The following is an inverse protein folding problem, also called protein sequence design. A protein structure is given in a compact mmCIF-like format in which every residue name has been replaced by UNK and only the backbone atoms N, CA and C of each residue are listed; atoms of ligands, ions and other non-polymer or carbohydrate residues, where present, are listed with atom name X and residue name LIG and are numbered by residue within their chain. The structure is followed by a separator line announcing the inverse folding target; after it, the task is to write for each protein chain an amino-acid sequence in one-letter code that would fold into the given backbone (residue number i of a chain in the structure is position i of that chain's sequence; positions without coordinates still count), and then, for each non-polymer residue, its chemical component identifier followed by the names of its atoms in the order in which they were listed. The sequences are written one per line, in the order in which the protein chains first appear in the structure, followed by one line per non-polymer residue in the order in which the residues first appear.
data_IF_077542168266
#
_entry.id   IF_077542168266
#
_cell.length_a   1.000
_cell.length_b   1.000
_cell.length_c   1.000
_cell.angle_alpha   90.00
_cell.angle_beta   90.00
_cell.angle_gamma   90.00
#
_symmetry.space_group_name_H-M   'P 1'
#
loop_
_entity.id
_entity.type
_entity.pdbx_description
1 polymer ?
#
# COMPACT_ATOMS: atom_id res chain seq x y z
N UNK A 1 -16.92 48.27 -81.30
CA UNK A 1 -18.15 47.47 -80.73
C UNK A 1 -17.55 46.36 -80.80
N UNK A 2 -17.82 45.96 -78.76
CA UNK A 2 -17.04 45.25 -78.12
C UNK A 2 -16.96 43.85 -77.97
N UNK A 3 -16.31 43.15 -77.93
CA UNK A 3 -15.74 41.71 -77.81
C UNK A 3 -16.48 41.09 -76.13
N UNK A 4 -17.96 40.45 -76.28
CA UNK A 4 -18.07 40.32 -75.11
C UNK A 4 -18.12 38.82 -74.70
N UNK A 5 -17.84 38.31 -75.76
CA UNK A 5 -18.12 36.68 -75.42
C UNK A 5 -16.69 35.68 -74.95
N UNK A 6 -15.62 36.19 -74.67
CA UNK A 6 -14.70 35.51 -74.28
C UNK A 6 -14.62 35.42 -72.45
N UNK A 7 -15.62 35.89 -71.76
CA UNK A 7 -15.10 35.70 -70.34
C UNK A 7 -16.27 34.46 -69.65
N UNK A 8 -17.64 34.47 -70.66
CA UNK A 8 -18.47 33.45 -70.43
C UNK A 8 -18.15 32.19 -70.28
N UNK A 9 -17.32 31.89 -70.90
CA UNK A 9 -16.49 30.33 -71.01
C UNK A 9 -15.42 30.03 -69.64
N UNK A 10 -14.89 31.10 -69.55
CA UNK A 10 -14.07 30.72 -67.77
C UNK A 10 -15.09 30.32 -66.58
N UNK A 11 -15.96 31.56 -66.59
CA UNK A 11 -16.86 31.07 -65.68
C UNK A 11 -17.03 29.85 -65.70
N UNK A 12 -17.95 28.91 -66.58
CA UNK A 12 -18.32 27.41 -66.75
C UNK A 12 -16.95 26.65 -66.44
N UNK A 13 -16.27 26.75 -67.29
CA UNK A 13 -14.91 25.46 -66.55
C UNK A 13 -14.42 25.24 -65.03
N UNK A 14 -14.80 27.09 -64.25
CA UNK A 14 -14.74 26.75 -63.15
C UNK A 14 -15.79 26.06 -62.23
N UNK A 15 -16.95 26.05 -62.53
CA UNK A 15 -18.08 25.61 -62.40
C UNK A 15 -17.93 24.16 -62.19
N UNK A 16 -17.57 24.08 -63.26
CA UNK A 16 -17.35 21.84 -63.19
C UNK A 16 -15.71 22.06 -62.47
N UNK A 17 -14.76 22.50 -62.62
CA UNK A 17 -14.17 22.03 -61.79
C UNK A 17 -14.65 22.25 -60.08
N UNK A 18 -15.42 23.00 -59.88
CA UNK A 18 -15.72 23.00 -58.48
C UNK A 18 -16.74 22.03 -58.20
N UNK A 19 -16.96 21.22 -59.09
CA UNK A 19 -18.70 20.47 -59.22
C UNK A 19 -17.35 18.61 -59.11
N UNK A 20 -16.11 18.98 -59.04
CA UNK A 20 -15.25 17.61 -59.57
C UNK A 20 -14.74 17.75 -57.98
N UNK A 21 -14.47 18.75 -58.02
CA UNK A 21 -13.44 19.63 -56.46
C UNK A 21 -14.33 19.27 -55.67
N UNK A 22 -15.42 19.39 -55.16
CA UNK A 22 -15.97 19.07 -53.98
C UNK A 22 -16.09 18.01 -53.28
N UNK A 23 -17.12 17.54 -54.19
CA UNK A 23 -16.75 15.83 -53.54
C UNK A 23 -15.13 15.28 -53.25
N UNK A 24 -14.40 15.37 -53.99
CA UNK A 24 -12.64 14.98 -53.47
C UNK A 24 -12.73 15.78 -52.00
N UNK A 25 -12.97 17.21 -51.71
CA UNK A 25 -12.59 17.64 -50.85
C UNK A 25 -13.47 17.50 -49.16
N UNK A 26 -14.25 16.92 -50.12
CA UNK A 26 -15.67 15.90 -48.96
C UNK A 26 -14.79 14.61 -48.40
N UNK A 27 -14.30 13.64 -49.42
CA UNK A 27 -14.11 12.69 -49.15
C UNK A 27 -12.45 12.86 -48.35
N UNK A 28 -11.80 13.93 -48.64
CA UNK A 28 -10.39 14.19 -47.76
C UNK A 28 -11.04 14.59 -46.54
N UNK A 29 -11.92 15.58 -46.35
CA UNK A 29 -12.10 15.80 -45.12
C UNK A 29 -12.85 14.44 -44.23
N UNK A 30 -13.65 13.65 -44.93
CA UNK A 30 -14.47 12.44 -43.95
C UNK A 30 -13.05 11.43 -43.95
N UNK A 31 -11.88 11.54 -44.76
CA UNK A 31 -11.18 10.66 -43.97
C UNK A 31 -10.14 10.99 -43.04
N UNK A 32 -9.94 12.69 -42.93
CA UNK A 32 -9.17 13.23 -41.75
C UNK A 32 -9.60 13.02 -40.50
N UNK A 33 -11.41 13.16 -40.62
CA UNK A 33 -12.06 12.61 -39.31
C UNK A 33 -11.80 11.55 -39.24
N UNK A 34 -12.05 10.73 -39.87
CA UNK A 34 -12.03 9.08 -39.74
C UNK A 34 -10.22 9.01 -38.84
N UNK A 35 -9.32 9.04 -39.31
CA UNK A 35 -8.28 8.94 -38.74
C UNK A 35 -7.77 10.07 -37.56
N UNK A 36 -8.82 11.06 -37.45
CA UNK A 36 -8.47 11.61 -36.33
C UNK A 36 -9.51 11.10 -35.09
N UNK A 37 -10.36 10.38 -35.81
CA UNK A 37 -10.82 9.53 -34.22
C UNK A 37 -10.67 8.20 -34.33
N UNK A 38 -10.06 7.37 -34.96
CA UNK A 38 -9.03 6.64 -34.64
C UNK A 38 -7.86 6.58 -33.87
N UNK A 39 -7.35 7.76 -34.02
CA UNK A 39 -6.25 8.37 -33.03
C UNK A 39 -6.80 8.61 -31.79
N UNK A 40 -7.68 9.73 -31.79
CA UNK A 40 -8.40 9.83 -30.16
C UNK A 40 -8.65 8.47 -29.35
N UNK A 41 -9.27 7.65 -30.20
CA UNK A 41 -9.58 5.98 -29.24
C UNK A 41 -7.95 5.67 -29.46
N UNK A 42 -6.89 5.39 -29.89
CA UNK A 42 -5.94 5.01 -29.84
C UNK A 42 -4.87 5.55 -28.35
N UNK A 43 -5.17 7.00 -28.15
CA UNK A 43 -4.86 7.65 -27.42
C UNK A 43 -5.58 7.08 -25.97
N UNK A 44 -6.80 7.30 -26.11
CA UNK A 44 -7.60 6.58 -25.19
C UNK A 44 -7.47 5.48 -24.05
N UNK A 45 -7.35 4.56 -25.43
CA UNK A 45 -6.80 3.36 -24.70
C UNK A 45 -5.36 3.09 -24.56
N UNK A 46 -4.53 3.63 -25.48
CA UNK A 46 -2.93 4.07 -24.57
C UNK A 46 -3.01 4.33 -22.96
N UNK A 47 -3.95 5.33 -22.34
CA UNK A 47 -3.63 5.98 -21.32
C UNK A 47 -4.44 4.95 -20.03
N UNK A 48 -5.20 4.31 -20.92
CA UNK A 48 -5.87 2.98 -19.65
C UNK A 48 -5.19 2.17 -20.03
N UNK A 49 -4.64 1.37 -20.80
CA UNK A 49 -3.49 0.47 -20.46
C UNK A 49 -2.11 0.72 -20.11
N UNK A 50 -1.73 2.17 -19.97
CA UNK A 50 -0.49 2.61 -19.05
C UNK A 50 -1.34 2.87 -17.74
N UNK A 51 -2.09 3.48 -17.07
CA UNK A 51 -2.73 3.30 -16.09
C UNK A 51 -2.94 1.62 -15.55
N UNK A 52 -3.65 0.83 -15.76
CA UNK A 52 -3.51 -0.60 -15.69
C UNK A 52 -2.60 -1.72 -15.44
N UNK A 53 -1.35 -1.08 -16.15
CA UNK A 53 0.14 -1.84 -15.95
C UNK A 53 0.35 -0.78 -14.75
N UNK A 54 0.34 0.46 -14.72
CA UNK A 54 1.25 1.03 -13.55
C UNK A 54 0.45 0.43 -12.29
N UNK A 55 -1.13 0.17 -12.13
CA UNK A 55 -1.77 0.04 -10.98
C UNK A 55 -2.10 -1.99 -10.54
N UNK A 56 -1.88 -2.83 -12.11
CA UNK A 56 -1.69 -3.95 -11.50
C UNK A 56 -0.15 -4.27 -11.00
N UNK A 57 0.91 -3.75 -11.67
CA UNK A 57 2.56 -4.00 -11.10
C UNK A 57 2.14 -3.53 -9.68
N UNK A 58 1.32 -2.03 -8.97
CA UNK A 58 1.70 -1.77 -7.76
C UNK A 58 0.63 -2.59 -6.65
N UNK A 59 -0.26 -3.50 -7.29
CA UNK A 59 -0.95 -4.41 -6.14
C UNK A 59 -0.64 -5.54 -6.70
N UNK A 60 0.48 -5.84 -7.30
CA UNK A 60 1.09 -7.70 -7.20
C UNK A 60 1.85 -7.55 -5.91
N UNK A 61 1.22 -8.50 -5.10
CA UNK A 61 1.60 -8.90 -3.97
C UNK A 61 1.33 -10.15 -3.13
N UNK A 62 1.60 -10.51 -1.76
CA UNK A 62 1.62 -11.90 -1.22
C UNK A 62 0.24 -12.62 -1.54
N UNK A 63 -0.11 -13.60 -2.68
CA UNK A 63 -1.01 -14.02 -3.15
C UNK A 63 -0.67 -14.26 -4.67
N UNK A 64 -0.44 -13.19 -5.07
CA UNK A 64 -0.03 -12.91 -6.76
C UNK A 64 1.29 -13.64 -6.69
N UNK A 65 1.31 -14.36 -7.99
CA UNK A 65 2.28 -15.55 -8.56
C UNK A 65 2.57 -14.70 -9.87
N UNK A 66 3.56 -14.97 -10.48
CA UNK A 66 3.60 -14.73 -12.22
C UNK A 66 2.81 -15.68 -13.04
N UNK A 67 2.49 -16.72 -12.41
CA UNK A 67 1.68 -17.49 -13.06
C UNK A 67 0.13 -17.33 -12.44
N UNK A 68 -0.14 -16.52 -11.12
CA UNK A 68 -1.26 -16.66 -10.88
C UNK A 68 -1.60 -15.30 -10.09
N UNK A 69 -2.10 -14.24 -10.70
CA UNK A 69 -1.98 -13.10 -9.87
C UNK A 69 -3.19 -12.31 -10.39
N UNK A 70 -3.84 -13.19 -9.17
CA UNK A 70 -5.52 -12.36 -9.02
C UNK A 70 -6.06 -10.78 -8.55
N UNK A 71 -5.06 -10.92 -7.57
CA UNK A 71 -4.90 -9.04 -7.05
C UNK A 71 -4.83 -8.16 -8.32
N UNK A 72 -3.66 -8.06 -8.33
CA UNK A 72 -3.03 -7.35 -9.99
C UNK A 72 -3.98 -7.36 -11.01
N UNK A 73 -5.11 -8.48 -11.10
CA UNK A 73 -5.71 -8.28 -12.14
C UNK A 73 -6.98 -7.50 -12.05
N UNK A 74 -7.50 -7.37 -10.66
CA UNK A 74 -8.31 -7.37 -10.26
C UNK A 74 -8.27 -5.41 -10.05
N UNK A 75 -7.00 -5.40 -9.71
CA UNK A 75 -6.75 -3.81 -10.07
C UNK A 75 -6.45 -3.19 -11.47
N UNK A 76 -6.03 -3.78 -12.11
CA UNK A 76 -5.65 -3.46 -13.65
C UNK A 76 -6.61 -3.71 -14.24
N UNK A 77 -7.86 -4.22 -13.90
CA UNK A 77 -9.23 -4.51 -14.72
C UNK A 77 -10.18 -2.86 -14.09
N UNK A 78 -9.81 -2.88 -12.56
CA UNK A 78 -10.49 -1.36 -12.94
C UNK A 78 -10.14 -0.05 -13.49
N UNK A 79 -8.59 0.08 -13.41
CA UNK A 79 -7.97 0.97 -14.32
C UNK A 79 -8.61 0.87 -15.42
N UNK A 80 -8.82 0.18 -16.17
CA UNK A 80 -9.22 0.02 -17.34
C UNK A 80 -10.72 0.27 -17.49
N UNK A 81 -11.33 -0.09 -16.64
CA UNK A 81 -12.76 0.69 -16.58
C UNK A 81 -13.09 1.89 -16.35
N UNK A 82 -12.12 2.68 -15.22
CA UNK A 82 -12.24 3.93 -14.97
C UNK A 82 -11.39 4.68 -16.24
N UNK A 83 -10.74 4.37 -16.68
CA UNK A 83 -10.41 4.74 -17.69
C UNK A 83 -11.08 5.28 -19.18
N UNK A 84 -11.58 4.05 -19.60
CA UNK A 84 -12.91 3.60 -20.62
C UNK A 84 -14.18 4.18 -20.49
N UNK A 85 -14.41 4.10 -19.56
CA UNK A 85 -16.00 4.29 -18.63
C UNK A 85 -17.07 3.30 -18.98
N UNK A 86 -16.19 1.65 -19.25
CA UNK A 86 -16.62 1.26 -19.25
C UNK A 86 -15.67 -0.55 -19.45
N UNK A 87 -16.13 -1.72 -18.99
CA UNK A 87 -15.33 -2.93 -18.84
C UNK A 87 -14.96 -3.63 -20.44
N UNK A 88 -14.29 -3.75 -20.48
CA UNK A 88 -13.54 -5.04 -21.86
C UNK A 88 -13.90 -6.13 -21.70
N UNK A 89 -14.44 -6.99 -20.81
CA UNK A 89 -14.52 -7.90 -19.90
C UNK A 89 -15.46 -8.56 -21.05
N UNK A 90 -15.82 -8.27 -22.30
CA UNK A 90 -16.98 -8.99 -23.23
C UNK A 90 -16.28 -10.33 -23.95
N UNK A 91 -15.06 -10.32 -24.14
CA UNK A 91 -13.86 -11.36 -24.61
C UNK A 91 -12.54 -11.26 -23.93
N UNK A 92 -12.18 -12.60 -23.98
CA UNK A 92 -10.82 -12.38 -22.98
C UNK A 92 -9.21 -12.35 -24.23
N UNK A 93 -9.99 -12.12 -25.27
CA UNK A 93 -9.35 -11.36 -26.09
C UNK A 93 -9.05 -9.96 -26.36
N UNK A 94 -9.78 -9.24 -25.86
CA UNK A 94 -9.94 -7.29 -25.67
C UNK A 94 -8.99 -6.99 -24.68
N UNK A 95 -9.37 -7.93 -23.56
CA UNK A 95 -8.23 -7.76 -22.52
C UNK A 95 -7.49 -8.91 -21.77
N UNK A 96 -6.15 -8.45 -22.11
CA UNK A 96 -5.19 -9.58 -21.26
C UNK A 96 -4.13 -9.08 -19.95
N UNK A 97 -3.97 -9.86 -18.71
CA UNK A 97 -2.62 -9.41 -17.90
C UNK A 97 -2.36 -10.52 -18.12
N UNK A 98 -0.89 -10.14 -17.97
CA UNK A 98 0.30 -10.97 -17.99
C UNK A 98 1.47 -10.77 -16.75
N UNK A 99 1.77 -11.99 -16.42
CA UNK A 99 3.38 -11.42 -15.12
C UNK A 99 4.03 -12.41 -16.16
N UNK A 100 5.58 -12.02 -16.08
CA UNK A 100 6.59 -12.46 -16.82
C UNK A 100 8.23 -11.97 -15.66
N UNK A 101 8.89 -12.88 -15.37
CA UNK A 101 10.20 -12.52 -14.63
C UNK A 101 11.20 -12.88 -15.98
N UNK A 102 11.97 -11.33 -16.35
CA UNK A 102 13.54 -11.45 -16.69
C UNK A 102 14.66 -11.27 -16.45
N UNK A 103 15.74 -12.19 -16.43
CA UNK A 103 16.88 -11.54 -15.68
C UNK A 103 17.52 -10.47 -15.90
N UNK A 104 17.37 -9.49 -15.39
CA UNK A 104 18.66 -8.03 -16.05
C UNK A 104 20.15 -8.87 -16.56
N UNK A 105 20.45 -8.08 -17.18
CA UNK A 105 21.99 -8.19 -17.71
C UNK A 105 22.80 -6.95 -16.51
N UNK A 106 23.50 -7.60 -15.35
CA UNK A 106 24.17 -6.66 -14.77
C UNK A 106 23.74 -6.81 -13.22
N UNK A 107 24.86 -6.26 -12.56
CA UNK A 107 23.96 -6.48 -11.10
C UNK A 107 22.90 -6.05 -10.15
N UNK A 108 21.94 -6.06 -11.44
CA UNK A 108 20.44 -5.50 -10.46
C UNK A 108 19.37 -6.67 -10.57
N UNK A 109 19.83 -8.10 -11.16
CA UNK A 109 19.40 -9.39 -10.70
C UNK A 109 17.43 -9.66 -11.21
N UNK A 110 16.85 -10.36 -11.28
CA UNK A 110 15.97 -10.73 -12.20
C UNK A 110 14.82 -9.91 -11.61
N UNK A 111 14.29 -9.46 -12.70
CA UNK A 111 12.96 -8.10 -12.52
C UNK A 111 12.19 -8.80 -13.01
N UNK A 112 10.62 -8.32 -11.71
CA UNK A 112 9.28 -9.26 -12.73
C UNK A 112 8.81 -8.11 -13.23
N UNK A 113 7.88 -8.36 -14.75
CA UNK A 113 7.11 -7.18 -15.22
C UNK A 113 5.36 -7.80 -15.42
N UNK A 114 4.51 -6.75 -15.39
CA UNK A 114 3.11 -6.95 -15.66
C UNK A 114 2.70 -5.87 -16.69
N UNK A 115 1.97 -6.49 -17.66
CA UNK A 115 1.92 -6.31 -19.03
C UNK A 115 0.24 -6.78 -19.03
N UNK A 116 0.01 -5.14 -19.45
CA UNK A 116 -1.85 -5.05 -20.47
C UNK A 116 -1.68 -4.74 -21.50
N UNK A 117 -2.65 -5.71 -22.30
CA UNK A 117 -2.92 -5.76 -23.77
C UNK A 117 -4.66 -5.45 -23.72
N UNK A 118 -4.70 -4.71 -24.60
CA UNK A 118 -6.09 -3.96 -24.62
C UNK A 118 -6.45 -4.06 -26.59
N UNK A 119 -7.86 -4.51 -26.34
CA UNK A 119 -7.91 -4.29 -27.84
C UNK A 119 -9.22 -3.77 -28.15
N UNK A 120 -9.88 -2.97 -28.69
CA UNK A 120 -11.27 -2.59 -28.72
C UNK A 120 -11.70 -2.32 -30.20
N UNK A 121 -12.23 -2.58 -31.14
CA UNK A 121 -13.33 -2.79 -31.98
C UNK A 121 -13.90 -1.14 -32.39
N UNK A 122 -14.00 -0.34 -33.18
CA UNK A 122 -14.30 0.76 -33.77
C UNK A 122 -15.10 1.02 -34.81
N UNK A 123 -16.38 1.25 -35.40
CA UNK A 123 -17.00 1.39 -35.87
C UNK A 123 -16.31 2.56 -36.71
N UNK A 124 -16.46 1.95 -38.23
CA UNK A 124 -15.87 3.57 -39.28
C UNK A 124 -17.18 3.91 -39.88
N UNK A 125 -17.15 5.24 -39.15
CA UNK A 125 -18.63 5.72 -39.33
C UNK A 125 -18.65 6.70 -40.77
N UNK A 126 -17.53 6.80 -40.97
CA UNK A 126 -17.75 7.82 -42.65
C UNK A 126 -17.56 6.46 -43.69
N UNK A 127 -16.97 5.66 -43.81
CA UNK A 127 -16.52 4.59 -44.37
C UNK A 127 -17.94 3.61 -44.41
N UNK A 128 -19.12 3.58 -43.65
CA UNK A 128 -19.91 3.22 -43.47
C UNK A 128 -20.97 3.80 -44.45
N UNK A 129 -20.69 5.06 -44.50
CA UNK A 129 -21.88 5.93 -45.28
C UNK A 129 -21.20 5.69 -46.60
N UNK A 130 -20.20 5.35 -47.16
CA UNK A 130 -19.64 4.76 -48.62
C UNK A 130 -19.65 3.80 -49.13
N UNK A 131 -20.74 2.89 -48.96
CA UNK A 131 -22.03 1.44 -49.40
C UNK A 131 -20.93 0.43 -48.93
N UNK A 132 -20.02 0.39 -47.98
CA UNK A 132 -19.16 -0.76 -46.85
C UNK A 132 -20.14 -1.02 -46.10
N UNK A 133 -20.45 -2.48 -45.37
CA UNK A 133 -21.19 -3.03 -45.02
C UNK A 133 -19.99 -2.57 -43.47
N UNK A 134 -20.54 -1.88 -42.60
CA UNK A 134 -20.22 -2.02 -41.39
C UNK A 134 -18.83 -2.12 -41.11
N UNK A 135 -17.80 -2.12 -41.64
CA UNK A 135 -16.03 -2.02 -41.45
C UNK A 135 -16.27 -1.85 -39.91
N UNK A 136 -15.63 -2.31 -39.39
CA UNK A 136 -14.48 -1.78 -38.28
C UNK A 136 -13.21 -1.41 -38.02
N UNK A 137 -12.51 -0.96 -37.50
CA UNK A 137 -11.08 -0.68 -37.06
C UNK A 137 -10.48 -1.51 -35.61
N UNK A 138 -9.80 -2.35 -35.89
CA UNK A 138 -9.32 -2.57 -34.51
C UNK A 138 -8.18 -2.24 -33.88
N UNK A 139 -8.50 -1.35 -32.62
CA UNK A 139 -7.35 -0.33 -32.41
C UNK A 139 -6.64 -1.65 -31.02
N UNK A 140 -5.44 -1.55 -30.77
CA UNK A 140 -4.94 -2.15 -29.93
C UNK A 140 -3.99 -0.69 -28.93
N UNK A 141 -3.55 -1.48 -27.91
CA UNK A 141 -2.95 -0.62 -26.65
C UNK A 141 -2.29 -1.43 -25.74
N UNK A 142 -0.75 -1.77 -25.44
CA UNK A 142 0.08 -2.07 -24.98
C UNK A 142 0.45 -1.70 -23.83
N UNK A 143 0.52 -1.72 -22.47
CA UNK A 143 1.72 -0.87 -21.77
C UNK A 143 2.35 -2.14 -20.90
N UNK A 144 3.83 -2.10 -20.53
CA UNK A 144 4.04 -2.99 -19.55
C UNK A 144 4.80 -2.11 -18.50
N UNK A 145 4.54 -2.73 -17.29
CA UNK A 145 5.00 -1.74 -16.32
C UNK A 145 5.95 -2.80 -15.45
N UNK A 146 7.06 -1.99 -14.72
CA UNK A 146 8.18 -3.08 -13.90
C UNK A 146 7.28 -2.97 -12.68
N UNK A 147 7.46 -4.73 -11.92
CA UNK A 147 6.63 -5.00 -11.19
C UNK A 147 7.46 -4.35 -9.92
N UNK A 148 6.45 -3.62 -9.05
CA UNK A 148 7.33 -3.00 -7.93
C UNK A 148 7.96 -4.02 -6.84
N UNK A 149 8.71 -4.18 -6.95
CA UNK A 149 10.14 -4.96 -5.71
C UNK A 149 9.80 -4.33 -5.02
N UNK A 150 8.85 -4.51 -3.55
CA UNK A 150 8.87 -3.48 -2.39
C UNK A 150 9.97 -3.70 -1.93
N UNK A 151 10.41 -2.52 -2.29
CA UNK A 151 11.62 -2.12 -1.55
C UNK A 151 12.27 -2.32 -0.31
N UNK A 152 13.57 -3.22 0.14
CA UNK A 152 14.05 -3.60 1.32
C UNK A 152 13.94 -1.80 1.53
N UNK A 153 13.25 -0.84 2.11
CA UNK A 153 13.24 0.19 2.34
C UNK A 153 13.20 -0.15 3.69
N UNK A 154 14.29 -0.46 4.18
CA UNK A 154 14.51 -0.71 6.00
C UNK A 154 15.33 -1.67 6.30
N UNK A 155 16.86 -0.95 6.10
CA UNK A 155 18.11 -1.23 6.10
C UNK A 155 18.23 -2.18 7.91
N UNK A 156 18.20 -3.98 7.57
CA UNK A 156 18.75 -4.59 8.51
C UNK A 156 18.80 -5.99 7.58
N UNK A 157 19.90 -6.70 7.96
CA UNK A 157 19.92 -7.70 7.13
C UNK A 157 18.91 -8.82 8.02
N UNK A 158 18.52 -8.87 8.84
CA UNK A 158 17.10 -9.49 9.52
C UNK A 158 15.97 -10.16 8.55
N UNK A 159 14.67 -10.28 9.59
CA UNK A 159 13.78 -11.21 8.82
C UNK A 159 12.71 -10.13 8.81
N UNK A 160 12.30 -9.90 7.31
CA UNK A 160 10.93 -9.42 6.82
C UNK A 160 9.61 -9.62 7.93
N UNK A 161 9.24 -8.58 7.73
CA UNK A 161 7.53 -8.35 8.80
C UNK A 161 6.77 -9.40 7.52
N UNK A 162 6.44 -8.64 6.47
CA UNK A 162 5.61 -9.09 5.46
C UNK A 162 4.23 -8.67 5.55
N UNK A 163 3.95 -7.83 6.80
CA UNK A 163 2.87 -8.00 7.05
C UNK A 163 2.09 -6.79 7.94
N UNK A 164 1.33 -5.38 7.41
CA UNK A 164 0.68 -4.39 8.07
C UNK A 164 0.57 -4.97 9.55
N UNK A 165 -0.58 -5.78 9.87
CA UNK A 165 -0.69 -6.10 11.35
C UNK A 165 -1.10 -7.61 11.28
N UNK A 166 -0.62 -8.13 12.51
CA UNK A 166 -0.41 -9.68 13.00
C UNK A 166 -0.72 -9.44 14.08
N UNK A 167 -1.61 -9.96 14.67
CA UNK A 167 -2.35 -10.88 15.75
C UNK A 167 -2.35 -11.70 16.52
N UNK A 168 -2.10 -11.81 17.71
CA UNK A 168 -1.72 -13.47 18.24
C UNK A 168 -3.09 -13.91 18.37
N UNK A 169 -3.75 -13.44 19.80
CA UNK A 169 -5.13 -13.68 20.31
C UNK A 169 -6.22 -13.08 19.73
N UNK A 170 -5.72 -11.59 19.83
CA UNK A 170 -7.28 -10.71 20.18
C UNK A 170 -7.17 -9.57 19.85
N UNK A 171 -8.17 -9.55 18.76
CA UNK A 171 -8.15 -8.23 18.50
C UNK A 171 -9.50 -7.03 18.04
N UNK A 172 -9.56 -5.97 18.85
CA UNK A 172 -10.89 -5.31 19.12
C UNK A 172 -10.57 -3.73 18.84
N UNK A 173 -11.61 -3.32 18.84
CA UNK A 173 -11.57 -1.79 19.12
C UNK A 173 -12.20 -1.46 17.45
N UNK A 174 -12.41 0.14 17.13
CA UNK A 174 -12.71 0.75 16.22
C UNK A 174 -12.08 0.61 14.67
N UNK A 175 -12.01 -0.97 14.40
CA UNK A 175 -11.22 -1.29 12.73
C UNK A 175 -12.36 -1.33 12.00
N UNK A 176 -13.27 -1.40 12.47
CA UNK A 176 -14.62 -1.81 11.43
C UNK A 176 -16.06 -0.73 11.57
N UNK A 177 -15.69 0.10 10.05
CA UNK A 177 -17.02 1.32 9.74
C UNK A 177 -18.39 0.85 10.18
N UNK A 178 -18.73 1.37 11.11
CA UNK A 178 -20.03 1.31 11.40
C UNK A 178 -21.15 1.84 11.04
N UNK A 179 -20.99 3.03 9.76
CA UNK A 179 -21.39 4.03 9.18
C UNK A 179 -21.77 4.35 7.96
N UNK A 180 -22.69 4.40 7.35
CA UNK A 180 -23.63 3.97 6.03
C UNK A 180 -23.43 5.00 4.90
N UNK A 181 -23.30 6.22 5.37
CA UNK A 181 -23.60 7.24 4.80
C UNK A 181 -22.54 7.50 4.33
N UNK A 182 -20.84 6.81 4.39
CA UNK A 182 -19.80 6.80 3.46
C UNK A 182 -18.50 6.48 4.69
N UNK A 183 -17.38 5.97 3.82
CA UNK A 183 -16.27 5.59 4.80
C UNK A 183 -15.79 6.86 5.36
N UNK A 184 -15.58 6.99 6.51
CA UNK A 184 -15.05 8.27 7.36
C UNK A 184 -13.71 7.47 7.96
N UNK A 185 -13.84 6.77 9.03
CA UNK A 185 -13.23 6.17 9.91
C UNK A 185 -11.54 5.63 9.29
N UNK A 186 -10.59 4.99 9.81
CA UNK A 186 -9.71 4.35 9.72
C UNK A 186 -9.33 3.76 8.60
N UNK A 187 -8.68 3.88 7.83
CA UNK A 187 -8.41 2.94 6.27
C UNK A 187 -7.47 2.21 6.43
N UNK A 188 -7.06 1.16 5.63
CA UNK A 188 -6.12 0.40 5.93
C UNK A 188 -5.41 0.02 4.25
N UNK A 189 -4.54 -0.14 3.59
CA UNK A 189 -3.89 -0.25 2.55
C UNK A 189 -2.51 -0.88 2.59
N UNK A 190 -3.19 -2.49 3.69
CA UNK A 190 -2.08 -3.43 3.64
C UNK A 190 -3.37 -4.45 4.32
N UNK A 191 -2.25 -6.18 4.83
CA UNK A 191 -3.60 -6.72 5.52
C UNK A 191 -3.16 -6.90 6.92
N UNK A 192 -3.86 -7.70 7.06
CA UNK A 192 -4.56 -7.52 8.70
C UNK A 192 -4.38 -9.03 9.10
N UNK A 193 -3.23 -10.03 9.25
CA UNK A 193 -3.34 -11.12 9.91
C UNK A 193 -3.54 -12.10 11.30
N UNK A 194 -4.56 -12.81 11.25
CA UNK A 194 -4.76 -13.33 12.81
C UNK A 194 -4.48 -14.58 12.93
N UNK A 195 -3.91 -15.30 13.86
CA UNK A 195 -3.19 -16.37 13.98
C UNK A 195 -4.13 -17.39 14.76
N UNK A 196 -4.93 -16.71 16.08
CA UNK A 196 -5.97 -17.64 16.69
C UNK A 196 -7.05 -17.37 15.70
N UNK A 197 -7.42 -19.13 15.79
CA UNK A 197 -8.77 -19.26 14.94
C UNK A 197 -9.85 -18.83 15.55
N UNK A 198 -10.16 -19.26 16.80
CA UNK A 198 -11.44 -18.32 17.41
C UNK A 198 -11.70 -16.92 17.02
N UNK A 199 -10.69 -16.21 17.15
CA UNK A 199 -10.59 -14.32 17.01
C UNK A 199 -11.16 -14.21 15.37
N UNK A 200 -10.14 -15.54 14.52
CA UNK A 200 -10.55 -15.19 13.33
C UNK A 200 -12.01 -15.11 12.94
N UNK A 201 -12.40 -16.44 13.28
CA UNK A 201 -13.96 -16.49 12.91
C UNK A 201 -15.11 -15.56 13.59
N UNK A 202 -14.48 -14.67 14.88
CA UNK A 202 -15.19 -13.89 15.33
C UNK A 202 -15.26 -12.86 14.46
N UNK A 203 -14.64 -12.82 13.78
CA UNK A 203 -14.21 -11.25 13.10
C UNK A 203 -15.05 -11.53 11.57
N UNK A 204 -14.48 -12.97 11.21
CA UNK A 204 -15.47 -13.26 9.85
C UNK A 204 -16.68 -13.54 10.10
N UNK A 205 -17.57 -12.89 11.65
CA UNK A 205 -18.90 -13.53 11.78
C UNK A 205 -19.80 -12.94 11.36
N UNK A 206 -19.75 -11.63 10.82
CA UNK A 206 -20.59 -10.62 10.08
C UNK A 206 -19.67 -9.94 9.07
N UNK A 207 -20.83 -9.95 7.80
CA UNK A 207 -20.38 -8.61 6.87
C UNK A 207 -19.74 -7.55 7.57
N UNK A 208 -20.25 -7.34 8.07
CA UNK A 208 -20.16 -5.51 9.02
C UNK A 208 -18.30 -5.69 9.17
N UNK A 209 -17.72 -7.04 10.50
CA UNK A 209 -16.75 -6.95 11.18
C UNK A 209 -15.79 -7.61 10.28
N UNK A 210 -16.22 -8.29 9.22
CA UNK A 210 -15.15 -8.72 8.27
C UNK A 210 -14.35 -7.75 7.88
N UNK A 211 -14.50 -6.80 7.10
CA UNK A 211 -13.87 -5.91 6.43
C UNK A 211 -13.54 -4.39 6.95
N UNK A 212 -12.47 -4.45 6.76
CA UNK A 212 -11.83 -2.77 6.27
C UNK A 212 -11.41 -2.49 5.50
N UNK A 213 -11.74 -0.87 4.98
CA UNK A 213 -11.96 0.02 4.24
C UNK A 213 -10.56 0.08 3.41
N UNK A 214 -10.49 0.21 2.50
CA UNK A 214 -8.70 0.89 1.72
C UNK A 214 -8.94 2.33 1.29
N UNK A 215 -7.86 3.13 1.88
CA UNK A 215 -7.67 4.37 2.10
C UNK A 215 -8.48 5.23 0.57
N UNK A 216 -8.85 4.66 -0.83
CA UNK A 216 -9.38 5.40 -1.79
C UNK A 216 -10.34 5.04 -1.59
N UNK A 217 -11.23 4.55 -0.41
CA UNK A 217 -12.56 4.27 -0.35
C UNK A 217 -13.01 5.54 -0.13
N UNK A 218 -12.38 6.00 1.00
CA UNK A 218 -12.81 7.42 1.96
C UNK A 218 -12.20 8.57 1.35
N UNK A 219 -10.92 8.22 0.69
CA UNK A 219 -10.77 9.77 0.02
C UNK A 219 -12.43 10.29 -1.12
N UNK A 220 -12.70 9.11 -2.05
CA UNK A 220 -13.98 9.42 -3.07
C UNK A 220 -15.03 9.66 -2.26
N UNK A 221 -15.01 9.48 -0.61
CA UNK A 221 -16.32 9.73 0.29
C UNK A 221 -17.66 8.35 -0.46
N UNK A 222 -16.82 7.42 -0.26
CA UNK A 222 -18.04 6.00 -0.88
C UNK A 222 -18.72 5.30 0.38
N UNK A 223 -20.23 5.05 0.23
CA UNK A 223 -20.97 4.35 0.91
C UNK A 223 -19.98 3.19 0.96
N UNK A 224 -20.21 2.39 2.18
CA UNK A 224 -19.69 1.03 2.74
C UNK A 224 -20.22 -0.07 1.06
N UNK A 225 -21.54 0.14 0.64
CA UNK A 225 -21.82 -0.80 -0.32
C UNK A 225 -21.17 -0.51 -1.61
N UNK A 226 -20.78 1.01 -1.74
CA UNK A 226 -20.21 1.44 -2.98
C UNK A 226 -18.81 0.85 -3.18
N UNK A 227 -18.26 0.83 -1.78
CA UNK A 227 -16.79 0.33 -1.69
C UNK A 227 -16.55 -0.76 -2.12
N UNK A 228 -17.71 -1.88 -1.49
CA UNK A 228 -17.45 -3.23 -1.90
C UNK A 228 -17.75 -3.72 -3.07
N UNK A 229 -18.71 -2.74 -3.82
CA UNK A 229 -18.62 -3.22 -4.96
C UNK A 229 -18.00 -2.49 -5.87
N UNK A 230 -17.37 -1.80 -5.59
CA UNK A 230 -15.58 -1.18 -6.10
C UNK A 230 -14.62 -2.24 -5.98
N UNK A 231 -14.80 -2.86 -4.71
CA UNK A 231 -13.70 -4.09 -4.42
C UNK A 231 -12.30 -3.19 -3.21
N UNK A 232 -13.19 -1.74 -2.26
CA UNK A 232 -11.95 -0.96 -1.97
C UNK A 232 -12.05 -1.55 -0.73
N UNK A 233 -11.94 -2.88 -0.27
CA UNK A 233 -11.68 -2.97 0.98
C UNK A 233 -10.66 -4.13 1.07
N UNK A 234 -10.78 -5.15 2.17
CA UNK A 234 -10.02 -5.88 2.29
C UNK A 234 -10.33 -6.92 3.67
N UNK A 235 -10.24 -8.13 3.93
CA UNK A 235 -10.58 -9.17 4.98
C UNK A 235 -9.49 -9.76 5.64
N UNK A 236 -9.45 -9.69 7.07
CA UNK A 236 -8.54 -10.50 7.27
C UNK A 236 -7.96 -11.82 6.88
N UNK A 237 -6.93 -11.97 7.06
CA UNK A 237 -6.06 -13.51 6.36
C UNK A 237 -6.06 -14.44 7.79
N UNK A 238 -6.25 -15.88 7.45
CA UNK A 238 -6.03 -16.83 8.69
C UNK A 238 -4.49 -17.12 8.60
N UNK A 239 -3.93 -17.32 9.35
CA UNK A 239 -2.35 -17.96 9.51
C UNK A 239 -2.87 -19.06 8.98
N UNK A 240 -3.41 -20.20 9.44
CA UNK A 240 -3.70 -21.51 9.90
C UNK A 240 -3.81 -21.86 7.83
N UNK A 241 -4.10 -20.78 7.02
CA UNK A 241 -3.97 -21.14 5.62
C UNK A 241 -2.63 -21.38 5.13
N UNK A 242 -1.78 -20.83 5.31
CA UNK A 242 -0.35 -21.29 5.65
C UNK A 242 0.32 -22.61 6.36
N UNK A 243 -0.03 -22.90 7.17
CA UNK A 243 -0.11 -24.02 7.42
C UNK A 243 -0.92 -25.46 7.70
N UNK A 244 -0.97 -25.51 6.37
CA UNK A 244 -2.31 -26.43 6.35
C UNK A 244 -2.22 -27.93 7.29
N UNK A 245 -3.58 -28.44 8.02
CA UNK A 245 -3.77 -29.38 8.92
C UNK A 245 -3.09 -28.94 9.94
N UNK A 246 -2.35 -27.96 10.37
CA UNK A 246 -1.99 -27.59 12.01
C UNK A 246 -3.31 -27.19 13.00
N UNK A 247 -3.39 -27.86 14.12
CA UNK A 247 -4.81 -27.50 14.86
C UNK A 247 -4.25 -26.24 15.74
N UNK A 248 -5.29 -25.23 15.98
CA UNK A 248 -4.90 -24.34 16.97
C UNK A 248 -4.03 -23.86 17.74
N UNK A 249 -3.09 -25.48 18.36
CA UNK A 249 -2.61 -25.39 19.59
C UNK A 249 -1.12 -25.14 18.96
N UNK A 250 -1.33 -26.24 17.53
CA UNK A 250 -0.24 -26.13 17.01
C UNK A 250 0.47 -25.07 16.42
N UNK A 251 -0.63 -24.51 15.70
CA UNK A 251 -0.50 -23.22 14.93
C UNK A 251 -0.10 -21.57 16.52
N UNK A 252 -0.27 -21.97 17.26
CA UNK A 252 0.56 -21.32 18.44
C UNK A 252 1.56 -22.07 18.63
N UNK A 253 1.88 -23.02 19.03
CA UNK A 253 3.67 -23.55 19.11
C UNK A 253 4.62 -23.32 18.25
N UNK A 254 3.84 -23.06 16.73
CA UNK A 254 4.23 -22.24 15.27
C UNK A 254 5.06 -21.45 15.85
N UNK A 255 3.71 -20.44 16.02
CA UNK A 255 3.82 -19.22 16.27
C UNK A 255 5.11 -18.83 17.31
N UNK A 256 5.10 -19.06 18.63
CA UNK A 256 5.63 -18.86 19.87
C UNK A 256 7.33 -19.44 19.13
N UNK A 257 7.82 -20.19 18.38
CA UNK A 257 8.42 -20.79 17.33
C UNK A 257 9.54 -19.62 17.40
N UNK A 258 8.59 -19.26 15.93
CA UNK A 258 8.82 -18.34 15.37
C UNK A 258 9.37 -16.84 16.07
N UNK A 259 8.82 -16.61 17.10
CA UNK A 259 9.20 -15.36 17.96
C UNK A 259 10.34 -15.63 18.50
N UNK A 260 10.68 -16.55 19.24
CA UNK A 260 11.48 -16.82 19.83
C UNK A 260 13.37 -17.12 18.86
N UNK A 261 12.98 -17.60 17.94
CA UNK A 261 14.36 -17.03 16.95
C UNK A 261 14.47 -15.59 16.43
N UNK A 262 13.41 -14.95 16.41
CA UNK A 262 13.14 -13.70 16.01
C UNK A 262 13.68 -12.60 17.08
N UNK A 263 13.40 -13.21 18.19
CA UNK A 263 14.43 -12.68 19.83
C UNK A 263 15.43 -13.01 19.86
N UNK A 264 16.23 -13.86 19.55
CA UNK A 264 17.64 -14.46 19.14
C UNK A 264 18.06 -13.93 18.48
N UNK A 265 17.31 -13.68 17.30
CA UNK A 265 18.25 -12.90 16.11
C UNK A 265 18.34 -11.26 16.29
N UNK A 266 17.56 -10.99 17.00
CA UNK A 266 17.77 -9.57 17.24
C UNK A 266 18.57 -9.22 18.65
N UNK A 267 18.59 -10.02 19.41
CA UNK A 267 19.24 -10.02 20.35
C UNK A 267 20.98 -10.03 19.81
N UNK A 268 21.38 -11.21 18.81
CA UNK A 268 22.37 -10.94 18.22
C UNK A 268 22.93 -10.23 17.55
N UNK A 269 21.99 -9.30 17.01
CA UNK A 269 22.40 -8.19 16.07
C UNK A 269 22.71 -6.68 17.17
N UNK A 270 22.41 -6.50 18.35
CA UNK A 270 22.19 -5.62 18.93
C UNK A 270 23.79 -6.25 19.96
N UNK A 271 23.76 -7.66 20.12
CA UNK A 271 25.12 -7.81 20.29
C UNK A 271 26.63 -7.77 19.99
N UNK A 272 26.31 -7.72 18.50
CA UNK A 272 27.26 -7.65 17.40
C UNK A 272 27.14 -6.07 17.13
N UNK A 273 26.62 -4.91 17.14
CA UNK A 273 26.81 -4.00 16.69
C UNK A 273 27.68 -3.13 17.18
N UNK A 274 28.11 -2.48 16.08
CA UNK A 274 29.60 -1.38 17.38
C UNK A 274 29.02 -0.04 17.61
N UNK A 275 28.25 0.28 17.46
CA UNK A 275 27.26 1.45 17.55
C UNK A 275 25.93 1.51 18.57
N UNK A 276 25.94 0.17 19.26
CA UNK A 276 24.70 0.63 20.20
C UNK A 276 24.65 1.22 21.35
N UNK A 277 23.99 2.39 21.38
CA UNK A 277 23.78 3.22 22.34
C UNK A 277 23.15 2.68 23.49
N UNK A 278 23.01 1.79 24.44
CA UNK A 278 22.59 1.74 25.75
C UNK A 278 22.46 2.78 27.07
N UNK A 279 21.32 2.35 26.71
CA UNK A 279 21.14 3.47 28.23
C UNK A 279 20.45 2.80 29.40
N UNK A 280 20.68 3.03 30.53
CA UNK A 280 19.95 2.33 31.68
C UNK A 280 19.22 2.93 32.55
N UNK A 281 18.18 2.40 33.32
CA UNK A 281 18.07 3.13 34.21
C UNK A 281 17.04 4.15 34.32
N UNK A 282 16.23 4.89 33.72
CA UNK A 282 15.69 5.75 33.90
C UNK A 282 14.14 5.39 33.35
N UNK A 283 13.36 6.07 33.97
CA UNK A 283 11.68 5.72 34.22
C UNK A 283 11.38 6.65 32.86
N UNK A 284 11.75 7.91 32.06
CA UNK A 284 11.27 8.15 30.79
C UNK A 284 13.03 8.51 29.90
N UNK A 285 12.60 8.38 28.50
CA UNK A 285 13.47 8.65 27.94
C UNK A 285 12.86 9.53 26.63
N UNK A 286 13.31 10.74 26.38
CA UNK A 286 13.61 11.82 25.38
C UNK A 286 14.20 11.20 24.25
N UNK A 287 13.82 10.36 23.04
CA UNK A 287 14.43 9.82 22.26
C UNK A 287 14.69 11.34 20.51
N UNK A 288 15.79 11.61 19.96
CA UNK A 288 16.97 11.19 20.28
C UNK A 288 17.57 11.96 21.41
N UNK A 289 16.53 12.89 22.02
CA UNK A 289 17.38 14.14 22.40
C UNK A 289 18.32 13.51 23.92
N UNK A 290 17.96 12.90 24.52
CA UNK A 290 18.59 12.12 25.57
C UNK A 290 19.46 11.12 24.96
N UNK A 291 19.52 10.79 24.09
CA UNK A 291 21.08 9.78 23.57
C UNK A 291 22.93 10.79 23.07
N UNK A 292 22.00 11.91 22.43
CA UNK A 292 23.28 12.82 21.72
C UNK A 292 24.35 12.11 20.93
N UNK A 293 23.28 11.08 20.21
CA UNK A 293 24.17 10.08 19.54
C UNK A 293 23.55 9.84 17.74
N UNK A 294 23.93 9.64 17.01
CA UNK A 294 23.63 9.63 15.62
C UNK A 294 23.74 8.05 15.62
N UNK A 295 23.34 7.17 16.47
CA UNK A 295 23.48 5.30 16.09
C UNK A 295 21.84 5.07 15.42
N UNK A 296 21.81 3.78 14.92
CA UNK A 296 20.93 3.19 14.40
C UNK A 296 20.13 2.16 15.86
N UNK A 297 21.21 2.45 16.70
CA UNK A 297 20.61 0.41 17.93
C UNK A 297 20.52 1.29 19.22
N UNK A 298 19.73 1.27 19.41
CA UNK A 298 19.21 1.80 20.78
C UNK A 298 18.96 0.88 21.80
N UNK A 299 19.67 0.37 22.73
CA UNK A 299 19.09 -0.65 23.69
C UNK A 299 18.72 0.01 24.89
N UNK A 300 17.59 0.16 25.64
CA UNK A 300 16.83 0.75 26.86
C UNK A 300 16.39 -0.04 27.73
N UNK A 301 16.44 0.06 29.44
CA UNK A 301 16.09 -0.33 30.24
C UNK A 301 15.61 0.79 30.96
N UNK A 302 14.52 0.57 32.39
CA UNK A 302 14.41 1.13 33.10
C UNK A 302 14.14 0.79 34.53
N UNK A 303 14.82 1.69 35.20
CA UNK A 303 14.95 1.43 36.76
C UNK A 303 13.80 1.73 37.31
N UNK A 304 12.17 2.15 36.62
CA UNK A 304 10.85 1.61 37.56
C UNK A 304 10.45 0.22 36.78
N UNK A 305 10.15 -0.26 37.35
CA UNK A 305 9.80 -1.45 37.49
C UNK A 305 7.97 -1.70 36.67
N UNK A 306 7.50 -0.45 37.18
CA UNK A 306 6.02 -0.41 36.60
C UNK A 306 5.86 0.44 35.36
N UNK A 307 6.46 1.60 35.33
CA UNK A 307 6.13 2.61 33.83
C UNK A 307 7.15 2.92 33.44
N UNK A 308 7.55 2.54 31.91
CA UNK A 308 8.61 2.99 31.18
C UNK A 308 8.23 3.72 30.27
N UNK A 309 8.35 5.19 29.54
CA UNK A 309 8.17 6.04 29.14
C UNK A 309 9.25 6.15 27.95
N UNK A 310 8.36 6.18 26.95
CA UNK A 310 9.59 6.74 25.47
C UNK A 310 8.69 7.75 24.85
N UNK A 311 9.11 8.88 25.46
CA UNK A 311 8.72 10.11 24.18
C UNK A 311 9.63 10.17 22.68
N UNK A 312 9.04 10.37 21.92
CA UNK A 312 9.80 9.79 20.65
C UNK A 312 9.58 10.79 19.42
N UNK A 313 10.92 11.03 19.18
CA UNK A 313 11.01 12.43 18.06
C UNK A 313 11.31 11.78 17.08
N UNK A 314 11.66 12.97 16.00
CA UNK A 314 12.32 12.11 15.02
C UNK A 314 13.81 11.95 14.72
N UNK A 315 14.17 11.10 14.33
CA UNK A 315 15.84 10.83 14.05
C UNK A 315 16.18 11.31 12.87
N UNK A 316 17.12 12.33 13.25
CA UNK A 316 18.05 12.78 11.90
C UNK A 316 18.86 11.68 11.01
N UNK A 317 19.07 11.62 10.30
CA UNK A 317 20.10 10.82 9.22
C UNK A 317 19.65 10.23 8.22
N UNK A 318 19.43 9.45 7.29
CA UNK A 318 18.97 8.94 6.14
C UNK A 318 17.66 8.33 6.83
N UNK A 319 16.75 8.85 5.68
CA UNK A 319 15.42 8.39 5.88
C UNK A 319 15.05 6.89 5.51
N UNK A 320 16.04 6.54 4.63
CA UNK A 320 15.97 4.78 4.15
C UNK A 320 16.33 3.91 5.45
N UNK A 321 16.63 4.48 5.85
CA UNK A 321 17.91 3.35 7.14
C UNK A 321 17.09 3.62 8.50
N UNK A 322 16.17 2.45 8.87
CA UNK A 322 15.77 2.57 10.35
C UNK A 322 16.64 2.70 11.35
N UNK A 323 16.13 2.99 12.65
CA UNK A 323 16.61 3.05 13.90
C UNK A 323 16.00 2.15 14.89
N UNK A 324 16.64 1.13 14.89
CA UNK A 324 16.03 0.27 15.75
C UNK A 324 16.27 0.53 17.23
N UNK A 325 15.22 0.20 18.44
CA UNK A 325 15.22 0.21 19.59
C UNK A 325 14.27 -1.06 20.11
N UNK A 326 15.49 -1.66 21.02
CA UNK A 326 15.39 -2.87 21.53
C UNK A 326 15.33 -3.17 23.02
N UNK A 327 14.11 -3.44 24.12
CA UNK A 327 13.94 -3.47 25.31
C UNK A 327 13.82 -4.63 25.72
N UNK A 328 15.07 -5.23 26.23
CA UNK A 328 15.50 -6.62 26.88
C UNK A 328 14.83 -7.46 28.03
N UNK A 329 14.62 -6.27 28.36
CA UNK A 329 13.93 -6.49 29.87
C UNK A 329 12.28 -6.34 30.05
N UNK A 330 11.69 -7.41 30.89
CA UNK A 330 10.51 -7.46 31.06
C UNK A 330 9.57 -6.24 31.98
N UNK A 331 8.91 -5.57 31.35
CA UNK A 331 8.05 -4.55 32.25
C UNK A 331 6.64 -4.74 32.07
N UNK A 332 5.44 -4.56 33.02
CA UNK A 332 4.44 -5.03 33.24
C UNK A 332 3.60 -3.39 32.24
N UNK A 333 4.25 -2.26 32.03
CA UNK A 333 3.96 -1.49 30.98
C UNK A 333 5.00 -1.02 30.41
N UNK A 334 4.75 -0.20 29.08
CA UNK A 334 5.59 0.42 28.29
C UNK A 334 4.90 1.39 27.48
N UNK A 335 5.07 2.78 28.07
CA UNK A 335 3.52 3.83 27.06
C UNK A 335 4.98 4.34 25.57
N UNK A 336 4.63 4.70 24.90
CA UNK A 336 5.05 5.52 23.49
C UNK A 336 4.52 6.88 22.99
N UNK A 337 5.43 7.89 22.81
CA UNK A 337 4.34 8.85 22.85
C UNK A 337 4.88 9.59 21.41
N UNK A 338 4.51 10.02 20.74
CA UNK A 338 4.87 11.10 19.61
C UNK A 338 5.00 12.02 19.89
N UNK A 339 5.35 13.13 19.44
CA UNK A 339 5.98 14.42 19.52
C UNK A 339 6.01 15.09 18.77
N UNK A 340 6.66 14.49 17.61
CA UNK A 340 6.53 14.97 15.96
C UNK A 340 6.35 13.81 15.21
N UNK A 341 6.08 14.02 14.04
CA UNK A 341 6.26 13.00 12.72
C UNK A 341 7.42 12.27 12.13
N UNK A 342 7.16 11.38 12.53
CA UNK A 342 8.53 9.91 12.54
C UNK A 342 8.58 9.85 11.01
N UNK A 343 9.72 10.30 10.45
CA UNK A 343 10.05 10.52 8.61
C UNK A 343 10.86 9.43 8.17
N UNK A 344 12.23 9.09 8.84
CA UNK A 344 12.94 8.05 9.72
C UNK A 344 12.42 7.32 10.14
N UNK A 345 12.52 5.58 9.73
CA UNK A 345 11.91 4.57 10.08
C UNK A 345 12.68 4.28 11.58
N UNK A 346 11.72 3.71 12.88
CA UNK A 346 11.40 3.12 13.60
C UNK A 346 11.17 2.05 14.11
N UNK A 347 12.11 0.98 14.27
CA UNK A 347 11.75 -0.68 14.66
C UNK A 347 11.98 -0.32 16.21
N UNK A 348 10.96 -1.09 16.33
CA UNK A 348 10.73 -1.14 17.96
C UNK A 348 10.64 -2.88 17.64
N UNK A 349 11.55 -3.74 18.89
CA UNK A 349 11.77 -4.55 19.24
C UNK A 349 11.65 -4.92 20.93
N UNK A 350 10.52 -5.69 21.16
CA UNK A 350 10.29 -5.69 22.57
C UNK A 350 9.23 -7.46 22.49
N UNK A 351 10.07 -8.68 22.93
CA UNK A 351 9.65 -9.69 23.58
C UNK A 351 8.99 -10.26 24.48
N UNK A 352 9.05 -9.36 25.54
CA UNK A 352 8.29 -10.03 26.89
C UNK A 352 8.33 -10.70 27.26
N UNK A 353 7.47 -11.62 28.12
CA UNK A 353 7.35 -13.21 29.03
C UNK A 353 6.37 -14.06 28.28
N UNK A 354 6.74 -14.69 27.62
CA UNK A 354 5.46 -15.83 26.79
C UNK A 354 4.56 -16.21 27.97
N UNK A 355 3.07 -16.13 27.61
CA UNK A 355 2.32 -16.67 28.63
C UNK A 355 2.60 -18.53 28.12
N UNK A 356 3.36 -18.98 29.91
CA UNK A 356 3.23 -20.30 29.82
C UNK A 356 1.62 -21.13 29.58
N UNK A 357 0.73 -20.77 29.62
CA UNK A 357 -0.38 -21.60 29.52
C UNK A 357 -1.22 -20.76 28.93
N UNK A 358 -2.10 -20.26 27.32
CA UNK A 358 -2.73 -19.84 27.14
C UNK A 358 -4.41 -19.80 27.12
N UNK A 359 -4.42 -21.04 27.71
CA UNK A 359 -5.87 -21.50 28.15
C UNK A 359 -6.06 -21.39 29.57
N UNK A 360 -5.37 -20.43 30.57
CA UNK A 360 -5.92 -20.12 32.01
C UNK A 360 -4.68 -19.73 32.57
N UNK A 361 -4.77 -18.46 32.91
CA UNK A 361 -4.37 -16.86 33.77
C UNK A 361 -5.50 -16.38 33.75
N UNK A 362 -5.65 -16.65 35.81
CA UNK A 362 -6.46 -16.03 36.39
C UNK A 362 -6.13 -14.07 36.29
N UNK A 363 -5.32 -13.94 35.82
CA UNK A 363 -4.74 -12.40 35.32
C UNK A 363 -3.89 -12.15 34.28
N UNK A 364 -4.22 -11.30 33.00
CA UNK A 364 -3.52 -11.18 32.01
C UNK A 364 -2.11 -10.62 32.48
N UNK A 365 -1.16 -10.88 32.20
CA UNK A 365 0.13 -11.16 32.47
C UNK A 365 0.93 -10.34 31.45
N UNK A 366 0.51 -10.06 30.47
CA UNK A 366 0.86 -9.29 29.56
C UNK A 366 1.55 -8.05 29.54
N UNK A 367 2.34 -7.63 28.77
CA UNK A 367 3.32 -6.48 28.94
C UNK A 367 2.52 -5.51 28.35
N UNK A 368 1.86 -4.41 28.62
CA UNK A 368 0.83 -3.55 28.10
C UNK A 368 1.57 -2.42 27.18
N UNK A 369 1.49 -2.30 25.85
CA UNK A 369 2.32 -1.66 25.26
C UNK A 369 0.78 -0.36 25.24
N UNK A 370 1.09 1.02 25.55
CA UNK A 370 0.40 2.10 25.21
C UNK A 370 1.26 2.93 24.19
N UNK A 371 0.28 3.19 22.98
CA UNK A 371 1.15 4.00 21.71
C UNK A 371 -0.45 4.96 21.16
N UNK A 372 1.08 6.13 21.45
CA UNK A 372 -0.17 7.81 21.36
C UNK A 372 0.24 8.26 20.43
N UNK A 373 -0.24 9.18 19.08
CA UNK A 373 -0.09 10.11 18.23
C UNK A 373 -0.01 11.68 18.55
N UNK A 374 -1.04 11.85 19.57
CA UNK A 374 -1.51 12.36 20.10
C UNK A 374 -0.94 13.86 21.02
N UNK A 375 -0.04 14.48 20.73
CA UNK A 375 0.64 15.61 21.44
C UNK A 375 -0.04 17.06 21.68
N UNK A 376 0.64 17.77 22.25
CA UNK A 376 0.15 19.48 22.61
C UNK A 376 1.31 20.21 22.01
N UNK A 377 0.61 21.21 21.07
CA UNK A 377 1.45 22.61 20.30
C UNK A 377 0.90 23.27 20.84
N UNK A 378 1.94 24.27 21.33
CA UNK A 378 1.44 25.68 21.79
C UNK A 378 1.47 26.48 20.68
N UNK A 379 0.26 27.56 20.53
CA UNK A 379 0.55 28.46 19.47
C UNK A 379 -0.18 29.69 20.55
N UNK A 380 -0.17 31.26 19.88
CA UNK A 380 -0.58 32.59 20.30
C UNK A 380 -1.68 32.70 19.60
N UNK A 381 -2.49 33.50 20.81
CA UNK A 381 -4.20 33.86 20.16
C UNK A 381 -3.97 35.24 20.04
N UNK A 382 -5.26 35.96 19.32
CA UNK A 382 -4.99 36.99 18.58
C UNK A 382 -5.03 38.02 19.82
N UNK A 383 -4.99 38.09 21.17
CA UNK A 383 -4.93 38.83 22.41
C UNK A 383 -3.45 38.23 23.04
N UNK A 384 -2.81 37.40 22.42
CA UNK A 384 -1.45 37.50 22.89
C UNK A 384 -0.58 36.42 24.09
N UNK A 385 -2.28 35.34 24.26
CA UNK A 385 -1.67 34.64 25.28
C UNK A 385 -1.33 32.82 24.49
N UNK A 386 -0.90 32.64 25.33
CA UNK A 386 0.24 31.28 24.88
C UNK A 386 -1.53 29.84 25.15
N UNK A 387 -1.81 29.20 24.24
CA UNK A 387 -2.39 28.82 24.24
C UNK A 387 -1.86 26.71 23.63
N UNK A 388 -2.86 25.87 23.80
CA UNK A 388 -2.21 24.36 23.63
C UNK A 388 -3.29 23.79 22.82
N UNK A 389 -3.36 23.20 22.07
CA UNK A 389 -4.02 22.29 21.14
C UNK A 389 -3.35 20.97 21.10
N UNK A 390 -4.25 19.80 20.62
CA UNK A 390 -3.95 19.24 20.29
C UNK A 390 -3.01 18.77 18.80
N UNK A 391 -2.47 17.98 18.47
CA UNK A 391 -1.85 17.74 17.31
C UNK A 391 -1.66 16.56 17.09
N UNK A 392 -1.28 15.71 15.74
CA UNK A 392 -1.39 14.25 15.88
C UNK A 392 0.09 14.10 14.51
N UNK A 393 0.53 13.05 14.95
CA UNK A 393 1.93 12.91 14.69
C UNK A 393 1.24 11.62 13.41
N UNK A 394 2.28 11.71 12.01
CA UNK A 394 2.44 10.39 11.60
C UNK A 394 3.70 9.06 11.71
N UNK A 395 3.72 8.22 11.79
CA UNK A 395 4.39 7.34 11.98
C UNK A 395 4.86 6.55 11.07
N UNK A 396 6.59 6.36 10.57
CA UNK A 396 7.01 5.19 10.10
C UNK A 396 7.92 4.63 10.49
N UNK A 397 7.78 3.61 10.04
CA UNK A 397 8.46 2.13 10.80
C UNK A 397 7.49 1.46 11.81
N UNK A 398 8.26 0.06 12.24
CA UNK A 398 7.30 -0.96 12.84
C UNK A 398 7.09 -1.35 14.36
N UNK A 399 6.20 -1.47 14.85
CA UNK A 399 5.57 -2.19 16.30
C UNK A 399 5.62 -3.10 16.67
N UNK A 400 7.50 -4.14 16.99
CA UNK A 400 7.39 -5.43 16.91
C UNK A 400 7.26 -5.94 18.51
N UNK A 401 5.97 -6.57 19.16
CA UNK A 401 5.87 -6.86 20.36
C UNK A 401 4.99 -8.10 20.25
N UNK A 402 5.83 -8.71 19.70
CA UNK A 402 4.59 -9.49 19.69
C UNK A 402 3.91 -10.40 20.31
N UNK A 403 4.63 -10.47 21.78
CA UNK A 403 3.94 -11.27 23.04
C UNK A 403 3.33 -10.25 23.96
N UNK A 404 3.41 -9.01 23.71
CA UNK A 404 2.43 -7.88 24.39
C UNK A 404 1.22 -7.46 23.78
N UNK A 405 0.33 -6.96 24.90
CA UNK A 405 -0.91 -6.40 24.56
C UNK A 405 -0.44 -5.02 24.29
N UNK A 406 -1.47 -4.21 22.95
CA UNK A 406 -1.06 -2.82 22.81
C UNK A 406 -2.70 -2.48 23.13
N UNK A 407 -2.98 -1.74 24.04
CA UNK A 407 -4.02 -1.60 24.78
C UNK A 407 -3.73 0.10 25.49
N UNK A 408 -4.01 0.98 25.20
CA UNK A 408 -5.00 1.09 23.59
C UNK A 408 -3.62 1.53 23.02
N UNK A 409 -3.75 1.02 21.42
CA UNK A 409 -3.37 1.98 20.81
C UNK A 409 -4.33 3.11 20.24
N UNK A 410 -3.88 4.34 20.68
CA UNK A 410 -4.68 5.39 20.76
C UNK A 410 -3.77 6.00 19.20
N UNK A 411 -4.46 5.74 17.95
CA UNK A 411 -4.09 6.78 16.76
C UNK A 411 -4.75 7.81 15.94
N UNK A 412 -4.71 8.48 16.31
CA UNK A 412 -6.03 9.16 15.83
C UNK A 412 -5.29 10.44 14.83
N UNK A 413 -5.98 10.42 13.77
CA UNK A 413 -5.30 11.15 12.26
C UNK A 413 -3.59 11.10 12.16
N UNK A 414 -3.36 11.65 10.77
CA UNK A 414 -2.22 11.24 10.33
C UNK A 414 -2.15 9.81 9.96
N UNK A 415 -0.92 9.31 9.40
CA UNK A 415 -0.48 7.99 8.66
C UNK A 415 0.95 6.92 9.48
N UNK A 416 -0.40 5.99 9.23
CA UNK A 416 0.75 4.96 10.21
C UNK A 416 1.16 4.22 8.72
N UNK A 417 2.36 4.02 8.55
CA UNK A 417 3.04 3.49 7.42
C UNK A 417 4.27 2.46 8.18
N UNK A 418 4.13 1.24 7.61
CA UNK A 418 4.81 0.36 7.92
C UNK A 418 4.19 -1.49 8.76
N UNK A 419 4.83 -1.83 10.31
CA UNK A 419 4.09 -2.95 10.50
C UNK A 419 3.77 -2.80 11.99
N UNK A 420 2.49 -3.50 12.27
CA UNK A 420 2.27 -3.76 13.96
C UNK A 420 2.07 -5.21 14.33
N UNK A 421 2.87 -5.76 15.16
CA UNK A 421 3.16 -7.42 15.85
C UNK A 421 2.49 -6.95 17.21
N UNK A 422 1.60 -7.71 17.48
CA UNK A 422 1.34 -8.26 19.13
C UNK A 422 0.31 -9.24 19.17
N UNK A 423 0.23 -10.18 20.66
CA UNK A 423 -0.50 -11.03 21.08
C UNK A 423 -2.05 -10.34 20.94
N UNK A 424 -1.93 -8.93 21.41
CA UNK A 424 -3.15 -8.31 21.62
C UNK A 424 -3.30 -7.03 21.28
N UNK A 425 -4.48 -7.05 20.30
CA UNK A 425 -4.93 -5.03 20.33
C UNK A 425 -5.92 -4.60 20.18
N UNK A 426 -5.99 -3.40 21.35
CA UNK A 426 -7.40 -2.78 21.52
C UNK A 426 -6.58 -1.34 20.47
N UNK A 427 -7.82 -1.70 19.77
CA UNK A 427 -7.55 -0.34 18.54
C UNK A 427 -8.36 0.50 18.64
N UNK A 428 -7.80 2.12 19.05
CA UNK A 428 -8.71 3.05 19.51
C UNK A 428 -8.40 4.09 18.35
N UNK A 429 -8.63 3.83 17.06
CA UNK A 429 -8.52 5.34 16.18
C UNK A 429 -10.22 5.29 15.05
N UNK A 430 -10.01 6.47 14.95
CA UNK A 430 -11.57 6.46 14.31
C UNK A 430 -11.00 7.39 12.69
N UNK A 431 -10.00 7.77 12.10
CA UNK A 431 -9.66 9.14 11.55
C UNK A 431 -8.32 8.37 10.89
N UNK A 432 -7.55 7.60 11.22
CA UNK A 432 -6.17 7.49 10.72
C UNK A 432 -6.32 6.37 9.37
N UNK A 433 -4.98 6.76 8.66
CA UNK A 433 -4.61 6.02 7.10
C UNK A 433 -3.34 5.20 7.99
N UNK A 434 -3.52 3.89 7.65
CA UNK A 434 -2.51 2.63 7.75
C UNK A 434 -2.57 2.40 6.17
N UNK A 435 -0.83 2.23 6.47
CA UNK A 435 0.03 2.29 4.85
C UNK A 435 1.15 1.16 5.16
N UNK A 436 1.10 -0.11 4.53
CA UNK A 436 2.01 -0.88 4.46
C UNK A 436 3.35 -0.51 4.36
N UNK A 437 4.74 -0.55 4.73
CA UNK A 437 5.28 -0.12 4.32
C UNK A 437 6.74 -1.41 4.77
N UNK A 438 7.10 -2.45 4.14
CA UNK A 438 8.13 -3.62 4.55
C UNK A 438 9.36 -2.66 5.30
N UNK A 439 9.29 -3.49 6.68
CA UNK A 439 10.85 -3.00 8.04
C UNK A 439 11.06 -4.45 7.58
N UNK A 440 12.61 -4.22 8.11
CA UNK A 440 13.14 -5.96 8.94
C UNK A 440 13.52 -5.33 9.91
N UNK A 441 13.55 -6.63 10.84
CA UNK A 441 14.18 -6.81 12.14
C UNK A 441 15.70 -6.55 12.11
N UNK A 442 16.28 -6.35 13.00
CA UNK A 442 17.97 -5.89 13.05
C UNK A 442 18.19 -7.33 13.14
N UNK A 443 19.30 -7.55 12.18
CA UNK A 443 20.10 -8.75 11.62
C UNK A 443 21.60 -8.45 10.75
N UNK A 444 22.17 -9.76 11.60
CA UNK A 444 23.93 -9.85 10.43
C UNK A 444 23.66 -10.22 9.25
N UNK A 445 23.11 -9.60 8.54
CA UNK A 445 23.44 -9.66 6.83
C UNK A 445 23.84 -8.47 5.77
N UNK A 446 24.83 -8.35 5.60
CA UNK A 446 25.21 -7.35 4.93
C UNK A 446 25.01 -7.66 3.67
N UNK A 447 23.47 -7.22 3.54
CA UNK A 447 22.43 -7.23 2.29
C UNK A 447 22.07 -6.10 1.92
N UNK A 448 22.94 -5.16 0.92
CA UNK A 448 22.53 -3.62 0.54
C UNK A 448 20.88 -4.15 0.23
N UNK A 449 20.49 -3.23 0.87
CA UNK A 449 18.55 -3.16 0.41
C UNK A 449 19.06 -3.01 -0.67
N UNK A 450 17.98 -3.36 -1.60
CA UNK A 450 17.52 -3.46 -3.06
C UNK A 450 16.75 -1.63 -2.58
N UNK A 451 16.96 -1.21 -3.29
CA UNK A 451 15.75 0.35 -3.60
C UNK A 451 14.51 -0.17 -3.69
N UNK A 452 13.35 0.11 -2.66
CA UNK A 452 12.38 0.09 -3.32
C UNK A 452 12.02 0.56 -4.82
N UNK A 453 11.80 -0.57 -5.63
CA UNK A 453 11.84 -0.08 -7.31
C UNK A 453 10.23 0.04 -7.20
N UNK A 454 9.87 1.29 -7.23
CA UNK A 454 8.69 1.95 -7.54
C UNK A 454 8.01 1.40 -8.52
N UNK A 455 7.00 0.78 -8.73
CA UNK A 455 6.12 0.51 -10.02
C UNK A 455 6.15 1.84 -11.12
N UNK A 456 6.53 1.06 -12.18
CA UNK A 456 6.68 2.14 -13.27
C UNK A 456 6.91 1.97 -14.53
N UNK A 457 6.38 2.32 -16.20
CA UNK A 457 6.41 2.41 -16.85
C UNK A 457 7.30 1.70 -17.83
N UNK A 458 7.63 1.25 -18.33
CA UNK A 458 8.95 0.52 -19.13
C UNK A 458 8.45 0.36 -20.85
N UNK A 459 9.61 0.39 -21.21
CA UNK A 459 9.46 -0.08 -22.47
C UNK A 459 9.14 -1.51 -23.11
N UNK A 460 7.95 -1.27 -24.27
CA UNK A 460 6.92 -2.89 -24.51
C UNK A 460 8.10 -3.78 -25.18
N UNK A 461 9.70 -3.64 -25.27
CA UNK A 461 10.86 -4.52 -25.91
C UNK A 461 11.24 -5.09 -25.41
N UNK A 462 11.40 -4.83 -23.33
CA UNK A 462 11.42 -5.71 -22.26
C UNK A 462 10.47 -6.60 -21.87
N UNK A 463 9.34 -6.97 -22.68
CA UNK A 463 7.96 -8.07 -22.65
C UNK A 463 8.86 -9.32 -23.76
#
# INVERSE_FOLDING_TARGET
MMSLHKERKQKGAFLVLFAVLLPVFLLLVALVSEIGRIWAYHTKLQNAADAAALAGAANFVNGDTIDAHPNADTFAARYVAANLGHNLTSSPNLQQFEAETKAASGSEGEKAYYRVHLEEEIPLIQATAAWLHRPTFLVKATAVALIGKEGTSGGGGGKKLGKMISIGSEFEGSVNEANVSSIFGSVFDGDVVIWNQETYQKMMHSEKDSKYFMKEAKDRFLTREQAIKAGLYKEPLWTGNDYPGMDNQSLMNQRNAIIAEDAEAVKKAFDNASNVVVKNDKQSYDLPQDTGSSSSYYKLTSSDSNNFTINLYNFGGNQDEPVYIYIPNDYPSINIQLHEDIVRPIIFCYFGKYPNNPWYMPSDTRTTIRFMNAYDVEYVDEKGNIKKRSAYASFRGSIYTPTAKIEPFNYEYGNFTGSLYADKIQFNSNHANFKFEEFSLPGGGGGSGTPAVKPRLVDNSLW
#
